data_IF_413068317483
#
_entry.id   IF_413068317483
#
_cell.length_a   1.000
_cell.length_b   1.000
_cell.length_c   1.000
_cell.angle_alpha   90.00
_cell.angle_beta   90.00
_cell.angle_gamma   90.00
#
_symmetry.space_group_name_H-M   'P 1'
#
loop_
_entity.id
_entity.type
_entity.pdbx_description
1 polymer ?
#
# COMPACT_ATOMS: atom_id res chain seq x y z
N UNK A 1 12.86 1.86 -10.05
CA UNK A 1 12.46 1.96 -11.65
C UNK A 1 11.37 0.93 -12.23
N UNK A 2 11.96 -0.73 -12.32
CA UNK A 2 11.40 -1.89 -13.49
C UNK A 2 10.10 -1.92 -12.66
N UNK A 3 10.14 -2.11 -11.08
CA UNK A 3 8.84 -2.16 -10.35
C UNK A 3 8.09 -1.25 -10.21
N UNK A 4 8.25 0.23 -10.31
CA UNK A 4 7.39 1.30 -10.15
C UNK A 4 6.75 1.21 -11.83
N UNK A 5 6.99 0.85 -12.78
CA UNK A 5 6.91 1.04 -13.98
C UNK A 5 5.65 -0.64 -14.18
N UNK A 6 5.92 -2.05 -13.40
CA UNK A 6 5.15 -2.68 -13.54
C UNK A 6 3.80 -2.26 -12.59
N UNK A 7 3.83 -2.01 -11.71
CA UNK A 7 2.86 -1.34 -11.01
C UNK A 7 2.07 -0.41 -11.68
N UNK A 8 2.04 0.98 -12.52
CA UNK A 8 1.29 1.65 -12.97
C UNK A 8 1.02 0.84 -14.73
N UNK A 9 1.50 0.03 -15.13
CA UNK A 9 1.17 -0.98 -16.58
C UNK A 9 0.02 -1.48 -15.78
N UNK A 10 0.48 -2.19 -14.62
CA UNK A 10 -0.92 -3.06 -13.91
C UNK A 10 -1.87 -2.35 -13.73
N UNK A 11 -1.96 -0.89 -13.03
CA UNK A 11 -2.97 -0.23 -12.46
C UNK A 11 -3.32 0.38 -14.17
N UNK A 12 -3.22 0.65 -14.77
CA UNK A 12 -4.03 1.13 -16.30
C UNK A 12 -4.47 -0.01 -17.02
N UNK A 13 -4.23 -0.94 -17.07
CA UNK A 13 -4.74 -2.16 -17.45
C UNK A 13 -5.64 -2.59 -16.59
N UNK A 14 -5.92 -2.54 -15.18
CA UNK A 14 -6.86 -3.06 -14.39
C UNK A 14 -7.96 -2.11 -14.86
N UNK A 15 -7.44 -0.73 -14.65
CA UNK A 15 -8.54 0.40 -14.98
C UNK A 15 -9.04 0.63 -17.04
N UNK A 16 -8.50 -0.48 -17.26
CA UNK A 16 -9.05 -0.44 -18.83
C UNK A 16 -9.78 -1.83 -18.46
N UNK A 17 -9.38 -2.92 -18.22
CA UNK A 17 -10.74 -4.19 -17.72
C UNK A 17 -11.61 -3.24 -17.09
N UNK A 18 -11.76 -2.76 -15.46
CA UNK A 18 -12.69 -2.40 -14.92
C UNK A 18 -13.31 -1.72 -15.92
N UNK A 19 -13.13 -0.92 -16.69
CA UNK A 19 -13.59 0.17 -17.59
C UNK A 19 -14.55 -0.63 -18.87
N UNK A 20 -14.41 -1.72 -19.55
CA UNK A 20 -15.08 -2.93 -20.10
C UNK A 20 -15.50 -3.70 -19.39
N UNK A 21 -15.82 -4.58 -18.07
CA UNK A 21 -16.60 -5.18 -17.38
C UNK A 21 -17.12 -4.40 -16.84
N UNK A 22 -17.70 -3.08 -16.58
CA UNK A 22 -18.52 -1.95 -15.98
C UNK A 22 -19.78 -2.48 -14.66
N UNK A 23 -20.31 -1.47 -14.48
CA UNK A 23 -21.26 -2.45 -13.32
C UNK A 23 -20.33 -1.66 -11.81
N UNK A 24 -20.33 -2.56 -11.26
CA UNK A 24 -19.88 -2.89 -9.79
C UNK A 24 -18.23 -2.89 -9.81
N UNK A 25 -17.75 -3.30 -10.43
CA UNK A 25 -16.10 -3.78 -10.55
C UNK A 25 -15.61 -2.32 -11.36
N UNK A 26 -15.77 -1.85 -12.43
CA UNK A 26 -15.79 -0.77 -13.24
C UNK A 26 -15.54 -0.01 -12.17
N UNK A 27 -16.58 0.08 -11.30
CA UNK A 27 -16.94 1.59 -10.44
C UNK A 27 -16.11 1.74 -9.55
N UNK A 28 -15.58 0.22 -8.86
CA UNK A 28 -14.31 0.07 -7.58
C UNK A 28 -13.22 0.16 -8.28
N UNK A 29 -13.07 -0.20 -10.07
CA UNK A 29 -11.53 0.09 -10.85
C UNK A 29 -11.56 1.57 -10.86
N UNK A 30 -12.17 2.44 -10.67
CA UNK A 30 -12.28 4.34 -11.04
C UNK A 30 -11.92 4.71 -9.58
N UNK A 31 -12.61 3.84 -8.51
CA UNK A 31 -12.15 4.54 -7.03
C UNK A 31 -10.56 4.31 -6.91
N UNK A 32 -9.75 3.57 -7.95
CA UNK A 32 -8.74 3.39 -7.21
C UNK A 32 -7.78 4.87 -7.89
N UNK A 33 -7.89 5.53 -8.62
CA UNK A 33 -7.78 6.87 -8.44
C UNK A 33 -7.41 7.67 -7.35
N UNK A 34 -8.41 6.77 -6.65
CA UNK A 34 -8.29 8.23 -5.16
C UNK A 34 -6.49 7.90 -4.30
N UNK A 35 -6.36 6.37 -4.81
CA UNK A 35 -5.14 5.63 -4.28
C UNK A 35 -3.73 6.59 -5.01
N UNK A 36 -3.73 7.76 -6.19
CA UNK A 36 -2.98 8.28 -6.62
C UNK A 36 -2.69 9.56 -5.83
N UNK A 37 -3.82 9.91 -5.00
CA UNK A 37 -3.52 11.69 -3.56
C UNK A 37 -2.51 11.08 -3.18
N UNK A 38 -1.90 9.74 -3.00
CA UNK A 38 -0.57 9.58 -2.48
C UNK A 38 1.19 10.22 -2.96
N UNK A 39 0.72 9.87 -4.01
CA UNK A 39 1.64 10.05 -5.42
C UNK A 39 2.64 11.07 -5.22
N UNK A 40 1.89 12.85 -5.11
CA UNK A 40 2.63 14.11 -4.61
C UNK A 40 3.68 13.58 -4.27
N UNK A 41 3.63 13.47 -2.32
CA UNK A 41 4.23 12.96 -1.16
C UNK A 41 5.58 12.32 -1.59
N UNK A 42 5.29 10.97 -2.97
CA UNK A 42 5.97 9.83 -3.19
C UNK A 42 7.06 10.54 -3.45
N UNK A 43 6.63 11.23 -5.28
CA UNK A 43 7.11 11.63 -6.32
C UNK A 43 8.28 12.66 -5.22
N UNK A 44 7.29 13.77 -4.79
CA UNK A 44 8.59 14.75 -3.97
C UNK A 44 9.74 14.33 -2.90
N UNK A 45 9.84 13.44 -2.29
CA UNK A 45 10.77 12.31 -1.74
C UNK A 45 11.61 12.22 -3.14
N UNK A 46 11.47 11.42 -3.84
CA UNK A 46 12.08 11.07 -4.81
C UNK A 46 13.04 12.33 -5.29
N UNK A 47 12.10 13.14 -5.60
CA UNK A 47 13.57 14.62 -6.32
C UNK A 47 13.96 15.33 -5.48
N UNK A 48 13.91 15.18 -3.70
CA UNK A 48 14.75 15.66 -2.97
C UNK A 48 15.54 14.81 -2.84
N UNK A 49 15.56 13.40 -2.57
CA UNK A 49 16.57 12.49 -2.54
C UNK A 49 17.78 12.59 -3.84
N UNK A 50 17.16 12.63 -5.15
CA UNK A 50 18.06 12.73 -6.57
C UNK A 50 18.71 14.14 -6.08
N UNK A 51 18.37 15.07 -5.82
CA UNK A 51 19.30 16.79 -5.51
C UNK A 51 19.82 16.44 -4.32
N UNK A 52 20.17 15.40 -3.55
CA UNK A 52 20.64 15.34 -2.18
C UNK A 52 20.26 16.48 -1.22
N UNK A 53 18.92 16.67 -1.60
CA UNK A 53 18.77 17.62 0.11
C UNK A 53 17.51 16.67 1.09
N UNK A 54 18.36 16.16 1.54
CA UNK A 54 17.45 14.99 2.47
C UNK A 54 18.18 15.87 3.69
N UNK A 55 18.57 16.62 4.42
CA UNK A 55 19.22 17.36 5.35
C UNK A 55 18.51 18.37 6.18
N UNK A 56 17.31 18.66 5.78
CA UNK A 56 16.39 20.13 6.06
C UNK A 56 15.33 19.62 6.68
N UNK A 57 14.27 20.42 7.22
CA UNK A 57 12.86 19.87 7.78
C UNK A 57 11.71 19.38 6.99
N UNK A 58 11.74 20.14 5.65
CA UNK A 58 10.81 19.77 4.53
C UNK A 58 11.18 18.26 3.87
N UNK A 59 12.15 17.82 4.03
CA UNK A 59 12.12 16.37 3.71
C UNK A 59 11.85 15.62 4.73
N UNK A 60 11.82 15.72 5.99
CA UNK A 60 11.17 14.73 6.89
C UNK A 60 9.82 15.40 6.76
N UNK A 61 9.03 16.48 7.19
CA UNK A 61 7.88 17.08 7.11
C UNK A 61 7.15 16.03 5.34
N UNK A 62 8.13 16.43 4.45
CA UNK A 62 7.35 14.97 3.41
C UNK A 62 7.69 13.83 3.56
N UNK A 63 8.25 13.13 4.06
CA UNK A 63 8.46 11.82 4.53
C UNK A 63 7.15 11.35 5.67
N UNK A 64 6.69 12.00 7.11
CA UNK A 64 5.57 12.39 7.70
C UNK A 64 4.58 12.13 6.64
N UNK A 65 4.04 13.56 5.94
CA UNK A 65 3.23 13.41 4.97
C UNK A 65 2.87 12.28 3.54
N UNK A 66 3.73 11.64 3.48
CA UNK A 66 4.13 10.53 2.60
C UNK A 66 3.69 9.18 3.68
N UNK A 67 4.01 9.18 4.71
CA UNK A 67 3.38 7.89 6.00
C UNK A 67 2.05 8.16 5.96
N UNK A 68 1.56 8.92 6.02
CA UNK A 68 0.24 9.25 6.59
C UNK A 68 -1.09 9.18 5.03
N UNK A 69 -0.39 9.83 4.16
CA UNK A 69 -1.05 9.67 3.05
C UNK A 69 -0.91 8.38 2.37
N UNK A 70 0.04 7.81 2.43
CA UNK A 70 -0.06 6.23 2.11
C UNK A 70 -0.93 5.24 2.61
N UNK A 71 -0.84 5.59 4.15
CA UNK A 71 -2.16 4.96 5.00
C UNK A 71 -3.27 5.12 5.05
N UNK A 72 -3.55 6.00 4.49
CA UNK A 72 -4.98 6.39 4.50
C UNK A 72 -5.69 6.03 3.04
N UNK A 73 -4.56 6.82 1.94
CA UNK A 73 -5.30 6.56 0.39
C UNK A 73 -5.16 4.93 -0.10
N UNK A 74 -4.10 4.32 0.49
CA UNK A 74 -3.26 2.84 0.11
C UNK A 74 -3.94 1.84 0.70
N UNK A 75 -3.51 1.98 2.28
CA UNK A 75 -4.29 0.97 2.88
C UNK A 75 -5.16 0.98 3.59
N UNK A 76 -5.87 1.77 4.26
CA UNK A 76 -6.97 2.30 4.80
C UNK A 76 -8.14 1.49 3.70
N UNK A 77 -8.39 2.63 2.82
CA UNK A 77 -8.42 3.01 1.26
C UNK A 77 -8.89 1.37 0.92
N UNK A 78 -8.07 0.50 0.67
CA UNK A 78 -7.85 -0.44 -0.47
C UNK A 78 -8.50 -1.79 0.80
N UNK A 79 -8.10 -1.72 2.06
CA UNK A 79 -8.94 -2.56 2.55
C UNK A 79 -10.57 -2.48 3.03
N UNK A 80 -10.84 -1.16 2.48
CA UNK A 80 -12.55 -0.95 2.25
C UNK A 80 -13.04 -1.32 1.57
N UNK A 81 -11.92 -1.43 0.11
CA UNK A 81 -12.78 -1.88 -1.03
C UNK A 81 -12.71 -3.30 -1.45
N UNK A 82 -11.46 -4.12 -0.59
CA UNK A 82 -11.56 -5.25 -0.90
C UNK A 82 -12.52 -5.94 0.60
N UNK A 83 -12.23 -5.42 1.68
CA UNK A 83 -12.91 -6.43 2.68
C UNK A 83 -14.42 -5.89 2.65
N UNK A 84 -14.59 -4.63 2.36
CA UNK A 84 -15.84 -4.18 2.92
C UNK A 84 -16.72 -4.09 1.67
N UNK A 85 -15.93 -3.85 0.62
CA UNK A 85 -17.35 -3.56 -0.56
C UNK A 85 -17.51 -5.19 -1.98
N UNK A 86 -15.61 -5.48 -1.83
CA UNK A 86 -15.90 -6.44 -2.92
C UNK A 86 -16.37 -7.73 -2.12
N UNK A 87 -15.82 -8.55 -1.22
CA UNK A 87 -15.51 -9.18 -0.36
C UNK A 87 -17.61 -9.16 -0.29
N UNK A 88 -17.85 -8.58 0.18
CA UNK A 88 -19.83 -8.74 0.38
C UNK A 88 -20.90 -8.61 -0.97
N UNK A 89 -20.13 -7.89 -1.74
CA UNK A 89 -20.87 -8.31 -2.75
C UNK A 89 -20.52 -9.89 -3.48
N UNK A 90 -19.50 -10.43 -3.50
CA UNK A 90 -18.89 -11.45 -3.94
C UNK A 90 -19.59 -12.70 -2.82
N UNK A 91 -19.88 -12.83 -1.59
CA UNK A 91 -20.24 -13.65 -0.58
C UNK A 91 -21.84 -13.74 -0.63
N UNK A 92 -21.95 -12.50 0.09
CA UNK A 92 -23.23 -12.17 0.71
C UNK A 92 -24.55 -11.63 -0.41
N UNK A 93 -23.99 -11.33 -1.38
CA UNK A 93 -24.95 -10.76 -2.61
C UNK A 93 -24.21 -11.57 -3.93
N UNK A 94 -23.59 -12.91 -3.67
CA UNK A 94 -23.02 -13.25 -4.66
C UNK A 94 -24.40 -13.38 -5.97
N UNK A 95 -25.58 -13.89 -6.04
CA UNK A 95 -26.86 -13.71 -6.91
C UNK A 95 -26.77 -12.90 -7.60
N UNK A 96 -27.13 -11.63 -7.27
CA UNK A 96 -27.45 -10.31 -7.69
C UNK A 96 -25.73 -9.67 -8.52
N UNK A 97 -24.77 -10.33 -7.80
CA UNK A 97 -23.62 -9.75 -8.36
C UNK A 97 -23.47 -10.59 -9.53
N UNK A 98 -23.21 -11.74 -9.80
CA UNK A 98 -23.05 -12.59 -10.89
C UNK A 98 -24.02 -12.86 -12.01
N UNK A 99 -25.24 -11.58 -11.37
CA UNK A 99 -26.34 -12.14 -12.89
C UNK A 99 -26.09 -10.57 -13.30
N UNK A 100 -25.25 -9.80 -12.57
CA UNK A 100 -24.75 -8.29 -12.70
C UNK A 100 -24.09 -8.08 -14.52
N UNK A 101 -23.33 -9.46 -14.60
CA UNK A 101 -22.17 -9.46 -15.71
C UNK A 101 -22.60 -11.22 -16.36
N UNK A 102 -22.49 -10.66 -17.81
CA UNK A 102 -22.80 -11.57 -18.96
C UNK A 102 -22.03 -12.81 -18.22
N UNK A 103 -22.36 -14.01 -18.53
CA UNK A 103 -21.44 -15.31 -17.89
C UNK A 103 -19.86 -15.55 -18.75
N UNK A 104 -19.91 -15.40 -20.04
CA UNK A 104 -18.51 -15.14 -20.57
C UNK A 104 -17.21 -13.88 -19.61
N UNK A 105 -17.88 -13.43 -19.26
CA UNK A 105 -16.99 -12.09 -18.21
C UNK A 105 -16.92 -12.77 -17.25
N UNK A 106 -17.22 -13.38 -16.76
CA UNK A 106 -17.03 -14.26 -15.19
C UNK A 106 -16.07 -14.25 -14.62
N UNK A 107 -15.25 -15.09 -15.83
CA UNK A 107 -14.06 -15.59 -15.34
C UNK A 107 -13.03 -14.31 -15.61
N UNK A 108 -13.20 -13.49 -16.06
CA UNK A 108 -12.53 -11.84 -16.44
C UNK A 108 -12.76 -11.05 -14.84
N UNK A 109 -14.00 -11.56 -14.52
CA UNK A 109 -14.60 -10.61 -13.00
C UNK A 109 -13.32 -11.37 -11.87
N UNK A 110 -13.37 -12.42 -11.68
CA UNK A 110 -12.62 -13.58 -10.98
C UNK A 110 -11.52 -12.97 -11.01
N UNK A 111 -10.75 -12.76 -12.11
CA UNK A 111 -9.45 -12.58 -12.29
C UNK A 111 -8.97 -11.19 -11.52
N UNK A 112 -10.33 -10.24 -11.83
CA UNK A 112 -9.67 -8.77 -11.27
C UNK A 112 -10.01 -8.70 -9.56
N UNK A 113 -10.99 -9.61 -8.75
CA UNK A 113 -11.19 -9.66 -7.87
C UNK A 113 -9.47 -10.66 -7.27
N UNK A 114 -8.71 -11.34 -7.83
CA UNK A 114 -7.76 -11.70 -7.73
C UNK A 114 -6.66 -10.78 -7.44
N UNK A 115 -6.20 -9.65 -8.54
CA UNK A 115 -5.27 -9.13 -8.85
C UNK A 115 -5.78 -7.73 -8.22
N UNK A 116 -6.97 -7.85 -7.56
CA UNK A 116 -7.27 -6.36 -6.19
C UNK A 116 -6.61 -6.83 -5.38
N UNK A 117 -6.79 -8.12 -4.57
CA UNK A 117 -6.09 -8.39 -3.56
C UNK A 117 -4.66 -8.65 -3.57
N UNK A 118 -3.70 -9.14 -4.89
CA UNK A 118 -2.30 -8.76 -5.59
C UNK A 118 -1.93 -7.66 -4.83
N UNK A 119 -2.66 -6.38 -5.42
CA UNK A 119 -2.51 -5.38 -5.50
C UNK A 119 -2.37 -4.34 -3.82
N UNK A 120 -3.34 -4.90 -3.43
CA UNK A 120 -3.77 -4.74 -1.70
C UNK A 120 -2.41 -5.21 -0.49
N UNK A 121 -2.00 -6.58 -1.18
CA UNK A 121 -0.26 -7.31 -0.30
C UNK A 121 0.95 -6.23 -0.73
N UNK A 122 0.69 -5.59 -2.08
CA UNK A 122 1.63 -4.90 -2.87
C UNK A 122 1.95 -3.71 -1.64
N UNK A 123 0.63 -3.01 -1.75
CA UNK A 123 0.52 -1.49 -1.02
C UNK A 123 0.66 -1.85 0.75
N UNK A 124 0.76 -3.35 1.47
CA UNK A 124 0.87 -3.39 2.76
C UNK A 124 2.39 -3.86 2.72
N UNK A 125 3.49 -4.18 1.88
CA UNK A 125 4.76 -4.19 1.59
C UNK A 125 5.22 -3.12 1.31
N UNK A 126 4.50 -2.31 0.10
CA UNK A 126 5.73 -0.70 0.28
C UNK A 126 5.66 0.21 1.49
N UNK A 127 4.29 0.11 2.57
CA UNK A 127 3.97 0.89 3.34
C UNK A 127 5.04 0.65 4.47
N UNK A 128 5.01 -1.37 4.90
CA UNK A 128 6.38 -1.50 5.63
C UNK A 128 7.47 -0.98 5.78
N UNK A 129 7.69 -0.55 4.37
CA UNK A 129 9.04 -0.24 4.05
C UNK A 129 9.04 1.38 4.24
N UNK A 130 8.19 2.21 4.02
CA UNK A 130 7.69 3.44 4.69
C UNK A 130 7.85 3.56 6.02
N UNK A 131 7.20 3.25 6.37
CA UNK A 131 7.52 2.54 8.28
C UNK A 131 8.31 2.71 8.83
N UNK A 132 9.48 1.37 8.17
CA UNK A 132 10.81 1.42 8.59
C UNK A 132 11.57 2.31 8.36
N UNK A 133 11.23 3.02 7.30
CA UNK A 133 12.06 4.25 6.81
C UNK A 133 11.81 5.30 7.65
N UNK A 134 11.20 5.24 8.32
CA UNK A 134 10.08 6.69 8.96
C UNK A 134 10.89 6.57 10.78
N UNK A 135 11.01 4.47 11.13
CA UNK A 135 11.40 5.01 12.45
C UNK A 135 13.10 4.72 12.68
N UNK A 136 13.91 4.63 10.99
CA UNK A 136 14.63 5.10 11.02
C UNK A 136 15.63 6.33 11.25
N UNK A 137 14.58 7.38 10.38
CA UNK A 137 14.85 9.05 10.37
C UNK A 137 14.65 9.64 12.00
N UNK A 138 13.50 8.54 12.79
CA UNK A 138 13.71 9.36 14.34
C UNK A 138 14.75 8.41 15.00
N UNK A 139 15.78 7.97 14.54
CA UNK A 139 16.54 7.10 15.44
C UNK A 139 16.22 6.02 16.29
N UNK A 140 14.68 5.57 16.43
CA UNK A 140 14.23 4.41 17.06
C UNK A 140 14.91 3.06 16.90
N UNK A 141 15.76 2.75 15.65
CA UNK A 141 16.42 2.06 15.01
C UNK A 141 18.00 2.00 16.24
N UNK A 142 18.60 3.15 16.59
CA UNK A 142 19.39 3.18 17.64
C UNK A 142 19.37 2.91 18.85
N UNK A 143 17.79 3.43 19.31
CA UNK A 143 17.33 3.43 20.46
C UNK A 143 16.99 2.01 20.70
N UNK A 144 16.58 0.65 19.73
CA UNK A 144 16.27 -0.28 19.98
C UNK A 144 17.58 -1.17 19.77
N UNK A 145 18.18 -0.93 19.12
CA UNK A 145 19.68 -1.70 19.15
C UNK A 145 20.38 -1.27 20.49
N UNK A 146 20.11 0.03 21.08
CA UNK A 146 20.62 0.17 22.57
C UNK A 146 20.05 -0.36 23.94
N UNK A 147 18.85 -1.05 23.37
CA UNK A 147 17.99 -1.48 24.73
C UNK A 147 18.48 -3.30 24.02
N UNK A 148 18.73 -3.61 23.47
CA UNK A 148 18.60 -5.11 22.79
C UNK A 148 20.78 -5.02 23.26
N UNK A 149 21.29 -4.21 23.24
CA UNK A 149 23.00 -4.47 23.74
C UNK A 149 22.42 -4.32 25.19
N UNK A 150 21.78 -3.57 25.99
CA UNK A 150 21.75 -3.08 27.40
C UNK A 150 21.33 -5.01 27.88
N UNK A 151 19.80 -5.06 26.95
CA UNK A 151 19.53 -6.64 27.55
C UNK A 151 20.39 -7.87 27.69
N UNK A 152 21.23 -7.64 26.72
CA UNK A 152 22.25 -8.65 26.72
C UNK A 152 23.84 -8.39 27.43
N UNK A 153 23.42 -7.69 27.92
CA UNK A 153 24.94 -7.25 29.01
C UNK A 153 24.60 -7.49 30.60
N UNK A 154 23.24 -7.34 30.71
CA UNK A 154 22.58 -7.94 31.74
C UNK A 154 23.18 -9.67 32.18
N UNK A 155 22.39 -10.31 31.38
CA UNK A 155 22.77 -11.67 31.92
C UNK A 155 24.29 -12.15 32.24
N UNK A 156 25.34 -11.25 31.66
CA UNK A 156 26.40 -11.34 31.91
C UNK A 156 27.04 -10.73 33.23
N UNK A 157 26.64 -9.89 33.55
CA UNK A 157 27.05 -9.63 35.15
C UNK A 157 26.81 -10.30 36.62
N UNK A 158 25.55 -10.76 36.35
CA UNK A 158 25.13 -12.19 37.35
C UNK A 158 25.69 -13.14 37.46
N UNK A 159 26.35 -13.51 36.25
CA UNK A 159 27.53 -15.18 36.35
C UNK A 159 28.37 -14.92 36.96
N UNK A 160 29.49 -13.68 37.75
CA UNK A 160 30.36 -13.58 37.81
C UNK A 160 30.24 -13.12 39.52
N UNK A 161 29.80 -13.33 40.64
CA UNK A 161 29.61 -13.21 41.78
C UNK A 161 29.54 -15.00 42.87
#
# INVERSE_FOLDING_TARGET
MMQTYAHHIMGMVGALIGSYLGGFLGSISQLTWVTEFSTPSVNLRAIMAMHKATDNALYVLNGLMMTLSFFVFRVVYYRYMIFWKIHDMATYRSETFWATYPAEKHALCLFCIVVYFIMFCLQLFWFSKIVMGLFKAFGLDKAVQLTERAVREEPSKVKKE
#
